data_IF_662215292058
#
_entry.id   IF_662215292058
#
_cell.length_a   1.000
_cell.length_b   1.000
_cell.length_c   1.000
_cell.angle_alpha   90.00
_cell.angle_beta   90.00
_cell.angle_gamma   90.00
#
_symmetry.space_group_name_H-M   'P 1'
#
loop_
_entity.id
_entity.type
_entity.pdbx_description
1 polymer ?
#
# COMPACT_ATOMS: atom_id res chain seq x y z
N UNK A 1 -14.31 11.87 -0.39
CA UNK A 1 -13.71 13.03 -0.47
C UNK A 1 -12.76 12.91 0.53
N UNK A 2 -10.99 12.89 0.45
CA UNK A 2 -10.21 12.67 0.75
C UNK A 2 -9.47 13.78 1.38
N UNK A 3 -9.60 13.86 2.74
CA UNK A 3 -8.76 15.47 3.91
C UNK A 3 -7.84 16.05 3.32
N UNK A 4 -8.14 17.45 3.28
CA UNK A 4 -7.09 18.50 2.39
C UNK A 4 -5.25 18.36 3.09
N UNK A 5 -4.89 17.17 3.37
CA UNK A 5 -3.19 16.89 3.51
C UNK A 5 -3.27 15.41 3.49
N UNK A 6 -3.80 14.42 2.76
CA UNK A 6 -3.08 13.37 2.53
C UNK A 6 -2.01 12.97 1.69
N UNK A 7 -0.82 12.86 1.57
CA UNK A 7 0.17 12.38 1.44
C UNK A 7 0.00 10.75 0.34
N UNK A 8 0.05 10.87 -1.42
CA UNK A 8 -0.47 9.47 -2.14
C UNK A 8 1.12 9.22 -2.49
N UNK A 9 1.12 8.23 -1.98
CA UNK A 9 2.41 6.99 -2.64
C UNK A 9 1.99 6.73 -3.15
N UNK A 10 2.76 6.26 -4.35
CA UNK A 10 2.01 5.74 -5.75
C UNK A 10 3.28 4.41 -6.13
N UNK A 11 3.05 2.95 -6.74
CA UNK A 11 3.82 2.59 -7.14
C UNK A 11 3.09 1.98 -8.33
N UNK A 12 3.86 1.63 -9.65
CA UNK A 12 3.29 0.93 -10.88
C UNK A 12 4.02 -0.04 -11.24
N UNK A 13 4.15 -1.32 -10.79
CA UNK A 13 4.69 -2.86 -11.41
C UNK A 13 3.42 -3.90 -11.87
N UNK A 14 4.43 -5.23 -12.42
CA UNK A 14 3.95 -6.29 -11.88
C UNK A 14 3.93 -6.48 -10.85
N UNK A 15 3.07 -7.55 -9.84
CA UNK A 15 2.51 -7.93 -8.61
C UNK A 15 3.56 -9.30 -8.64
N UNK A 16 5.11 -9.30 -8.43
CA UNK A 16 6.00 -10.49 -8.48
C UNK A 16 7.02 -10.90 -7.60
N UNK A 17 7.70 -11.65 -7.32
CA UNK A 17 7.83 -11.20 -6.18
C UNK A 17 9.67 -10.29 -6.11
N UNK A 18 10.05 -10.21 -7.67
CA UNK A 18 11.38 -9.45 -7.33
C UNK A 18 11.26 -7.85 -7.50
N UNK A 19 10.09 -7.51 -7.18
CA UNK A 19 9.48 -6.59 -7.39
C UNK A 19 9.03 -6.38 -5.55
N UNK A 20 9.40 -7.05 -4.77
CA UNK A 20 8.98 -7.14 -3.26
C UNK A 20 8.19 -6.00 -2.47
N UNK A 21 7.16 -5.78 -3.27
CA UNK A 21 5.66 -5.35 -2.75
C UNK A 21 5.55 -5.13 -1.39
N UNK A 22 5.89 -6.49 -0.35
CA UNK A 22 5.55 -7.01 0.56
C UNK A 22 6.62 -6.15 1.54
N UNK A 23 7.95 -5.76 1.21
CA UNK A 23 8.94 -4.65 1.94
C UNK A 23 8.16 -2.99 2.26
N UNK A 24 7.61 -2.70 0.86
CA UNK A 24 6.75 -1.40 0.38
C UNK A 24 5.66 -1.04 1.45
N UNK A 25 4.79 -2.03 1.55
CA UNK A 25 3.66 -2.59 2.69
C UNK A 25 3.75 -2.62 3.66
N UNK A 26 5.03 -3.02 4.22
CA UNK A 26 5.85 -3.18 5.45
C UNK A 26 6.33 -1.75 5.85
N UNK A 27 7.01 -1.38 5.36
CA UNK A 27 7.51 0.28 5.74
C UNK A 27 6.43 0.96 5.52
N UNK A 28 5.54 1.05 4.86
CA UNK A 28 4.21 1.69 4.92
C UNK A 28 3.47 1.71 6.31
N UNK A 29 3.33 0.78 6.82
CA UNK A 29 2.88 0.30 7.98
C UNK A 29 3.77 1.09 9.48
N UNK A 30 4.97 0.96 9.42
CA UNK A 30 5.63 1.69 9.93
C UNK A 30 5.85 3.29 9.53
N UNK A 31 5.65 3.53 8.69
CA UNK A 31 5.93 5.23 8.37
C UNK A 31 4.36 5.60 8.62
N UNK A 32 3.34 5.65 8.78
CA UNK A 32 1.90 5.80 9.51
C UNK A 32 2.00 6.07 10.46
N UNK A 33 2.81 4.92 11.68
CA UNK A 33 2.83 4.94 12.97
C UNK A 33 3.66 6.17 13.22
N UNK A 34 3.87 7.25 12.79
CA UNK A 34 5.14 8.28 13.13
C UNK A 34 3.87 9.39 12.61
N UNK A 35 4.43 10.57 13.57
CA UNK A 35 3.26 11.72 14.01
C UNK A 35 3.71 12.01 12.91
N UNK A 36 2.47 12.76 12.39
CA UNK A 36 1.85 13.56 10.69
C UNK A 36 1.64 12.51 9.81
N UNK A 37 1.61 11.29 9.90
CA UNK A 37 2.00 10.43 8.45
C UNK A 37 0.23 9.83 8.07
N UNK A 38 -0.66 9.35 9.15
CA UNK A 38 -1.61 8.81 9.39
C UNK A 38 -2.55 8.61 8.49
N UNK A 39 -2.85 9.98 7.70
CA UNK A 39 -3.22 10.18 7.06
C UNK A 39 -3.25 9.91 5.71
N UNK A 40 -1.75 9.35 5.49
CA UNK A 40 -1.53 9.11 4.07
C UNK A 40 -1.92 7.87 3.27
N UNK A 41 -1.88 7.80 2.31
CA UNK A 41 -2.46 6.28 1.38
C UNK A 41 -1.54 5.90 0.26
N UNK A 42 -1.20 4.83 0.29
CA UNK A 42 -0.25 3.86 -1.03
C UNK A 42 -1.09 3.49 -2.23
N UNK A 43 -1.28 3.11 -2.78
CA UNK A 43 -1.69 3.27 -4.24
C UNK A 43 -0.98 1.67 -4.99
N UNK A 44 -0.85 0.81 -4.99
CA UNK A 44 -0.33 0.03 -5.43
C UNK A 44 -1.15 -0.48 -7.06
N UNK A 45 -0.69 -0.21 -8.21
CA UNK A 45 -0.90 -0.08 -9.77
C UNK A 45 -0.63 -1.08 -9.90
N UNK A 46 -1.22 -1.98 -10.71
CA UNK A 46 -1.05 -3.17 -11.61
C UNK A 46 -1.26 -4.89 -10.72
N UNK A 47 -1.21 -5.54 -11.70
CA UNK A 47 -1.34 -7.17 -11.56
C UNK A 47 0.06 -8.49 -11.55
N UNK A 48 -0.28 -9.08 -10.42
CA UNK A 48 0.55 -10.61 -10.42
C UNK A 48 -0.20 -11.74 -9.55
N UNK A 49 0.42 -12.66 -10.15
CA UNK A 49 0.22 -13.88 -8.84
C UNK A 49 0.22 -13.28 -7.12
N UNK A 50 0.51 -12.34 -6.89
CA UNK A 50 1.32 -11.95 -5.55
C UNK A 50 0.43 -11.20 -5.08
N UNK A 51 -0.61 -10.65 -5.52
CA UNK A 51 -1.80 -9.86 -5.29
C UNK A 51 -2.79 -9.98 -4.34
N UNK A 52 -3.18 -11.60 -4.12
CA UNK A 52 -4.03 -11.86 -2.92
C UNK A 52 -3.24 -12.05 -1.20
N UNK A 53 -2.19 -12.21 -1.61
CA UNK A 53 -0.95 -11.88 -0.31
C UNK A 53 -0.77 -11.12 0.27
N UNK A 54 -0.48 -10.11 -1.12
CA UNK A 54 -0.22 -8.55 -0.66
C UNK A 54 -1.31 -7.83 0.04
N UNK A 55 -2.98 -8.45 -0.11
CA UNK A 55 -4.09 -7.97 -0.01
C UNK A 55 -4.41 -8.40 1.60
N UNK A 56 -4.00 -9.72 1.92
CA UNK A 56 -3.99 -10.46 3.20
C UNK A 56 -2.80 -9.58 4.28
N UNK A 57 -1.82 -9.22 3.66
CA UNK A 57 -0.63 -8.19 4.47
C UNK A 57 -0.94 -7.32 4.55
N UNK A 58 -1.90 -6.35 4.59
CA UNK A 58 -2.31 -4.72 4.19
C UNK A 58 -3.82 -5.22 5.55
N UNK A 59 -4.04 -6.54 4.86
CA UNK A 59 -5.28 -6.78 6.53
C UNK A 59 -4.42 -7.00 7.80
N UNK A 60 -3.41 -8.02 7.47
CA UNK A 60 -2.82 -8.17 8.99
C UNK A 60 -2.06 -7.17 9.92
N UNK A 61 -1.92 -6.04 9.29
CA UNK A 61 -1.08 -4.58 9.03
C UNK A 61 -2.12 -3.78 9.67
N UNK A 62 -3.47 -4.45 9.69
CA UNK A 62 -4.51 -3.31 10.07
C UNK A 62 -4.75 -1.98 9.30
N UNK A 63 -4.40 -2.29 7.73
CA UNK A 63 -4.24 -0.40 7.33
C UNK A 63 -4.65 -0.69 5.41
N UNK A 64 -5.59 -1.65 5.04
CA UNK A 64 -6.33 -2.09 4.11
C UNK A 64 -7.05 -0.96 3.73
N UNK A 65 -7.67 0.12 4.74
CA UNK A 65 -8.33 1.45 4.23
C UNK A 65 -6.83 2.39 3.85
N UNK A 66 -5.66 1.95 3.79
CA UNK A 66 -4.67 2.69 3.65
C UNK A 66 -3.69 2.80 2.35
N UNK A 67 -4.33 0.89 1.90
CA UNK A 67 -3.35 0.39 0.83
C UNK A 67 -4.74 0.26 -0.38
N UNK A 68 -4.65 0.67 -1.87
CA UNK A 68 -5.53 1.10 -2.68
C UNK A 68 -4.95 -0.10 -3.51
N UNK A 69 -5.55 -0.93 -3.84
CA UNK A 69 -4.44 -1.83 -5.36
C UNK A 69 -5.67 -1.60 -6.76
N UNK A 70 -5.20 -1.18 -7.76
CA UNK A 70 -5.65 -0.78 -8.79
C UNK A 70 -5.18 -1.62 -9.76
N UNK A 71 -5.94 -2.01 -10.83
CA UNK A 71 -5.53 -2.71 -12.31
C UNK A 71 -5.69 -1.37 -13.61
N UNK A 72 -4.89 -1.83 -13.95
CA UNK A 72 -4.71 -0.90 -15.72
C UNK A 72 -5.44 -1.62 -16.66
#
# INVERSE_FOLDING_TARGET
MKPLNSTIFVTTCRLVPIKNIQLLIQVFHKFLNVQGNGNSVLWIIGEGPERDELVKLAEQYEISEKVVFLVL
#
